data_IF_593072518686
#
_entry.id   IF_593072518686
#
_cell.length_a   1.000
_cell.length_b   1.000
_cell.length_c   1.000
_cell.angle_alpha   90.00
_cell.angle_beta   90.00
_cell.angle_gamma   90.00
#
_symmetry.space_group_name_H-M   'P 1'
#
loop_
_entity.id
_entity.type
_entity.pdbx_description
1 polymer ?
#
# COMPACT_ATOMS: atom_id res chain seq x y z
N UNK A 1 -17.29 19.55 15.35
CA UNK A 1 -18.21 19.75 13.56
C UNK A 1 -17.93 18.07 13.49
N UNK A 2 -19.29 17.51 13.47
CA UNK A 2 -19.72 16.12 13.16
C UNK A 2 -20.26 16.67 11.48
N UNK A 3 -19.17 16.25 10.65
CA UNK A 3 -19.53 15.96 9.49
C UNK A 3 -19.85 14.68 8.87
N UNK A 4 -21.31 14.13 8.27
CA UNK A 4 -21.78 12.99 8.20
C UNK A 4 -20.33 12.52 7.20
N UNK A 5 -19.60 11.35 7.70
CA UNK A 5 -18.57 10.48 6.84
C UNK A 5 -19.68 9.52 6.04
N UNK A 6 -20.09 9.97 4.20
CA UNK A 6 -20.51 9.40 3.49
C UNK A 6 -20.00 8.11 3.25
N UNK A 7 -19.97 7.18 4.41
CA UNK A 7 -20.00 5.58 4.76
C UNK A 7 -19.85 4.97 3.28
N UNK A 8 -20.72 5.14 2.31
CA UNK A 8 -20.67 5.03 1.22
C UNK A 8 -19.05 5.17 0.16
N UNK A 9 -18.73 5.92 0.66
CA UNK A 9 -17.55 6.64 -0.25
C UNK A 9 -16.35 5.51 -0.11
N UNK A 10 -16.14 5.21 1.48
CA UNK A 10 -15.56 4.39 1.77
C UNK A 10 -15.41 2.65 1.37
N UNK A 11 -16.56 2.58 1.37
CA UNK A 11 -17.44 1.30 0.88
C UNK A 11 -16.68 0.88 -0.42
N UNK A 12 -17.16 2.33 -1.54
CA UNK A 12 -17.09 1.89 -2.76
C UNK A 12 -15.32 2.11 -3.08
N UNK A 13 -14.62 2.81 -2.65
CA UNK A 13 -13.14 2.97 -2.56
C UNK A 13 -12.68 1.06 -2.07
N UNK A 14 -13.22 0.80 -1.46
CA UNK A 14 -12.95 -0.28 -0.86
C UNK A 14 -13.64 -1.39 -2.00
N UNK A 15 -14.52 -1.56 -2.45
CA UNK A 15 -14.63 -2.49 -3.77
C UNK A 15 -13.89 -2.44 -4.68
N UNK A 16 -13.38 -1.35 -5.27
CA UNK A 16 -12.91 -0.70 -6.74
C UNK A 16 -11.41 -1.40 -6.18
N UNK A 17 -10.52 -0.82 -5.41
CA UNK A 17 -9.36 -1.03 -4.67
C UNK A 17 -9.32 -2.48 -4.54
N UNK A 18 -9.80 -3.06 -3.69
CA UNK A 18 -9.89 -4.78 -3.32
C UNK A 18 -10.01 -5.31 -4.55
N UNK A 19 -10.28 -4.71 -5.69
CA UNK A 19 -10.50 -5.65 -7.02
C UNK A 19 -8.82 -5.23 -7.54
N UNK A 20 -8.25 -4.00 -7.66
CA UNK A 20 -7.45 -4.10 -7.98
C UNK A 20 -6.41 -4.28 -7.59
N UNK A 21 -6.17 -4.44 -5.75
CA UNK A 21 -5.61 -4.88 -5.45
C UNK A 21 -5.18 -7.10 -6.01
N UNK A 22 -5.98 -7.30 -6.63
CA UNK A 22 -5.92 -8.78 -7.13
C UNK A 22 -4.56 -9.19 -7.99
N UNK A 23 -4.43 -7.74 -8.43
CA UNK A 23 -3.71 -8.11 -9.97
C UNK A 23 -2.27 -8.36 -9.89
N UNK A 24 -1.64 -8.15 -8.19
CA UNK A 24 -0.56 -8.14 -7.86
C UNK A 24 -0.14 -9.84 -8.33
N UNK A 25 -0.99 -10.98 -7.39
CA UNK A 25 -0.61 -12.37 -7.26
C UNK A 25 -1.68 -13.06 -7.65
N UNK A 26 -2.71 -12.38 -8.66
CA UNK A 26 -3.92 -13.75 -8.25
C UNK A 26 -4.76 -13.39 -10.45
N UNK A 27 -4.48 -11.69 -10.67
CA UNK A 27 -5.26 -11.94 -11.58
C UNK A 27 -4.27 -10.78 -12.43
N UNK A 28 -3.79 -11.22 -14.10
CA UNK A 28 -3.12 -10.29 -14.75
C UNK A 28 -1.57 -10.09 -14.58
N UNK A 29 -0.96 -9.48 -13.22
CA UNK A 29 0.31 -9.19 -12.95
C UNK A 29 0.98 -8.15 -13.51
N UNK A 30 -0.36 -7.46 -13.72
CA UNK A 30 -0.06 -5.45 -14.23
C UNK A 30 1.05 -4.98 -13.44
N UNK A 31 0.79 -5.19 -12.33
CA UNK A 31 1.35 -4.85 -11.13
C UNK A 31 0.68 -3.18 -10.78
N UNK A 32 -0.12 -2.58 -11.45
CA UNK A 32 -1.12 -1.51 -11.53
C UNK A 32 -1.53 -1.33 -9.99
N UNK A 33 -1.49 -3.01 -8.80
CA UNK A 33 -1.74 -2.67 -7.64
C UNK A 33 -0.73 -1.78 -6.47
N UNK A 34 0.51 -1.42 -7.30
CA UNK A 34 1.22 -0.93 -6.67
C UNK A 34 1.16 0.65 -6.44
N UNK A 35 1.61 0.94 -4.89
CA UNK A 35 1.52 2.13 -4.41
C UNK A 35 1.58 3.62 -5.59
N UNK A 36 2.57 3.41 -6.11
CA UNK A 36 2.57 4.97 -6.92
C UNK A 36 1.22 4.69 -8.02
N UNK A 37 1.18 3.55 -8.32
CA UNK A 37 -0.12 3.65 -9.84
C UNK A 37 -1.28 3.90 -9.25
N UNK A 38 -1.75 3.01 -7.72
CA UNK A 38 -2.89 3.08 -7.10
C UNK A 38 -3.10 4.43 -6.62
N UNK A 39 -2.17 4.65 -5.78
CA UNK A 39 -2.17 6.34 -5.28
C UNK A 39 -2.82 7.16 -6.02
N UNK A 40 -2.24 7.55 -7.62
CA UNK A 40 -2.72 7.97 -8.63
C UNK A 40 -4.15 7.65 -9.08
N UNK A 41 -4.38 6.44 -9.24
CA UNK A 41 -5.70 5.95 -9.59
C UNK A 41 -6.64 6.68 -7.97
N UNK A 42 -6.41 6.52 -7.61
CA UNK A 42 -7.16 7.23 -5.94
C UNK A 42 -7.71 8.74 -6.58
N UNK A 43 -6.27 9.29 -6.58
CA UNK A 43 -6.18 10.42 -6.54
C UNK A 43 -7.43 11.39 -7.98
N UNK A 44 -7.27 10.11 -8.86
CA UNK A 44 -7.58 10.61 -10.21
C UNK A 44 -9.33 10.80 -9.82
N UNK A 45 -9.76 9.59 -8.49
CA UNK A 45 -11.12 9.31 -8.56
C UNK A 45 -11.41 10.52 -7.44
N UNK A 46 -11.00 10.76 -6.94
CA UNK A 46 -11.51 11.37 -5.25
C UNK A 46 -11.35 13.02 -5.74
N UNK A 47 -10.28 13.42 -7.11
CA UNK A 47 -9.90 14.72 -7.15
C UNK A 47 -8.41 15.54 -7.04
N UNK A 48 -8.03 14.56 -5.78
CA UNK A 48 -6.85 15.42 -5.23
C UNK A 48 -5.29 14.47 -5.81
N UNK A 49 -5.45 15.02 -7.26
CA UNK A 49 -4.29 13.75 -7.92
C UNK A 49 -2.71 14.47 -7.66
N UNK A 50 -2.32 15.73 -7.27
CA UNK A 50 -1.38 15.78 -6.55
C UNK A 50 -0.89 15.43 -5.04
N UNK A 51 -1.66 15.68 -4.32
CA UNK A 51 -1.29 15.23 -3.31
C UNK A 51 -1.79 13.54 -3.15
N UNK A 52 -2.02 12.93 -3.94
CA UNK A 52 -2.56 11.38 -4.17
C UNK A 52 -0.94 10.42 -4.12
N UNK A 53 -0.73 11.49 -5.86
CA UNK A 53 0.67 11.07 -6.51
C UNK A 53 2.08 10.98 -5.42
N UNK A 54 1.96 12.55 -4.58
CA UNK A 54 3.20 12.42 -3.57
C UNK A 54 3.14 11.39 -2.65
N UNK A 55 1.86 11.43 -1.96
CA UNK A 55 1.88 10.22 -1.02
C UNK A 55 2.08 8.68 -1.66
N UNK A 56 1.61 8.36 -2.95
CA UNK A 56 1.74 7.44 -3.35
C UNK A 56 3.29 7.27 -3.79
N UNK A 57 4.02 8.23 -3.84
CA UNK A 57 5.34 8.03 -4.88
C UNK A 57 6.40 7.91 -3.00
N UNK A 58 6.46 8.46 -1.79
CA UNK A 58 6.78 8.68 -0.69
C UNK A 58 6.59 6.92 -0.40
N UNK A 59 5.14 6.29 -0.54
CA UNK A 59 4.89 4.80 -0.28
C UNK A 59 5.51 3.90 -1.01
N UNK A 60 5.85 4.22 -2.04
CA UNK A 60 6.67 3.26 -2.79
C UNK A 60 7.79 3.17 -2.74
N UNK A 61 8.69 4.49 -2.38
CA UNK A 61 9.95 4.22 -1.33
C UNK A 61 10.31 3.14 -0.26
N UNK A 62 9.18 2.93 0.61
CA UNK A 62 9.02 1.95 1.46
C UNK A 62 9.15 0.51 0.95
N UNK A 63 8.35 0.33 -0.49
CA UNK A 63 8.23 -0.91 -0.94
C UNK A 63 8.47 -1.61 -2.37
N UNK A 64 10.10 -0.75 -2.71
CA UNK A 64 11.01 -0.75 -3.69
C UNK A 64 11.82 -2.14 -3.66
N UNK A 65 12.16 -2.88 -2.72
CA UNK A 65 12.62 -4.04 -2.20
C UNK A 65 12.11 -5.32 -2.31
N UNK A 66 10.72 -4.72 -1.93
CA UNK A 66 9.72 -5.73 -2.19
C UNK A 66 10.01 -7.52 -3.03
N UNK A 67 10.72 -7.99 -3.10
CA UNK A 67 11.10 -9.10 -4.00
C UNK A 67 11.02 -10.30 -2.73
N UNK A 68 9.81 -11.53 -3.67
CA UNK A 68 9.71 -12.63 -3.03
C UNK A 68 10.62 -13.41 -2.85
N UNK A 69 11.69 -13.24 -1.47
CA UNK A 69 12.54 -14.35 -1.35
C UNK A 69 12.26 -15.64 -0.43
N UNK A 70 11.88 -17.28 -0.99
CA UNK A 70 11.55 -17.70 0.14
C UNK A 70 10.03 -17.77 0.55
N UNK A 71 10.01 -18.40 1.66
CA UNK A 71 8.47 -18.37 2.63
C UNK A 71 8.28 -16.94 3.84
N UNK A 72 9.10 -15.98 3.55
CA UNK A 72 9.24 -14.95 4.12
C UNK A 72 7.42 -14.16 4.43
N UNK A 73 6.82 -14.05 5.17
CA UNK A 73 5.64 -13.45 5.45
C UNK A 73 6.35 -11.54 4.90
N UNK A 74 5.61 -11.05 3.28
CA UNK A 74 5.97 -10.06 2.70
C UNK A 74 5.06 -9.04 2.97
N UNK A 75 5.10 -8.02 3.99
CA UNK A 75 3.90 -7.05 4.13
C UNK A 75 3.45 -6.87 2.97
N UNK A 76 1.95 -6.51 2.77
CA UNK A 76 1.48 -6.54 1.35
C UNK A 76 0.93 -4.68 1.37
N UNK A 77 2.06 -4.05 0.77
CA UNK A 77 2.19 -2.10 0.65
C UNK A 77 1.06 -2.23 -0.21
N UNK A 78 0.29 -3.17 -1.25
CA UNK A 78 -0.48 -2.75 -2.03
C UNK A 78 -1.66 -2.58 -1.48
N UNK A 79 -2.41 -2.83 -0.39
CA UNK A 79 -3.37 -3.04 0.25
C UNK A 79 -3.25 -1.63 1.45
N UNK A 80 -1.81 -1.34 1.86
CA UNK A 80 -1.77 -0.52 3.02
C UNK A 80 -1.73 0.52 1.78
N UNK A 81 -1.14 0.74 0.91
CA UNK A 81 -1.12 2.20 0.33
C UNK A 81 -2.27 2.63 -0.20
N UNK A 82 -3.39 1.52 -0.58
CA UNK A 82 -4.90 2.07 -0.62
C UNK A 82 -4.92 2.81 0.33
N UNK A 83 -5.44 2.26 1.65
CA UNK A 83 -6.03 2.92 2.84
C UNK A 83 -5.11 4.54 3.27
N UNK A 84 -3.97 4.19 3.53
CA UNK A 84 -2.54 5.40 3.73
C UNK A 84 -3.18 6.17 3.01
N UNK A 85 -3.20 6.22 1.64
CA UNK A 85 -4.06 7.74 0.30
C UNK A 85 -4.80 7.96 0.75
N UNK A 86 -6.06 7.40 1.47
CA UNK A 86 -7.45 7.76 1.08
C UNK A 86 -7.34 8.44 2.93
N UNK A 87 -6.81 8.24 3.66
CA UNK A 87 -6.52 8.64 4.86
C UNK A 87 -5.67 10.39 4.86
N UNK A 88 -4.96 10.30 3.87
CA UNK A 88 -3.76 11.23 3.98
C UNK A 88 -4.49 12.15 2.91
N UNK A 89 -5.40 11.59 1.98
CA UNK A 89 -6.12 12.83 1.59
C UNK A 89 -7.39 13.59 1.47
N UNK A 90 -7.99 12.42 2.41
CA UNK A 90 -9.10 13.10 3.22
C UNK A 90 -8.66 14.28 4.40
N UNK A 91 -7.84 13.80 4.84
CA UNK A 91 -7.31 14.43 6.08
C UNK A 91 -6.25 15.85 5.74
N UNK A 92 -6.07 16.01 4.66
CA UNK A 92 -4.78 17.01 4.15
C UNK A 92 -5.14 18.52 4.35
N UNK A 93 -6.29 18.82 3.85
CA UNK A 93 -6.93 19.82 4.45
C UNK A 93 -7.14 20.09 5.94
N UNK A 94 -7.72 19.45 6.81
CA UNK A 94 -8.09 19.12 7.72
C UNK A 94 -6.78 19.56 8.61
N UNK A 95 -5.41 18.91 8.30
CA UNK A 95 -4.40 18.76 8.84
C UNK A 95 -3.43 19.91 8.43
N UNK A 96 -3.98 20.92 7.85
CA UNK A 96 -3.01 21.84 6.97
C UNK A 96 -1.99 22.23 7.34
N UNK A 97 -2.00 22.94 8.88
CA UNK A 97 -1.25 23.15 10.00
C UNK A 97 -0.11 22.13 10.52
N UNK A 98 -0.45 20.81 10.43
CA UNK A 98 0.05 19.36 10.78
C UNK A 98 0.27 18.60 9.19
N UNK A 99 1.11 19.18 8.52
CA UNK A 99 1.01 17.91 7.15
C UNK A 99 2.24 16.93 7.63
N UNK A 100 3.23 17.63 8.28
CA UNK A 100 4.83 16.50 8.33
C UNK A 100 3.47 15.15 9.50
N UNK A 101 3.09 15.83 10.69
CA UNK A 101 3.05 14.82 11.50
C UNK A 101 1.38 14.04 10.90
N UNK A 102 0.27 14.54 10.15
CA UNK A 102 -0.10 13.76 9.42
C UNK A 102 0.76 12.50 8.45
N UNK A 103 1.96 13.24 7.82
CA UNK A 103 2.07 12.34 6.59
C UNK A 103 3.30 11.44 7.71
N UNK A 104 3.35 11.50 8.74
CA UNK A 104 4.07 10.74 9.92
C UNK A 104 3.41 9.65 10.01
N UNK A 105 1.81 9.87 10.83
CA UNK A 105 1.00 8.66 11.15
C UNK A 105 0.19 8.11 9.82
N UNK A 106 -0.06 8.50 8.77
CA UNK A 106 -0.18 8.23 7.35
C UNK A 106 0.53 7.09 7.03
N UNK A 107 2.20 7.69 6.99
CA UNK A 107 2.62 6.29 6.89
C UNK A 107 2.95 5.10 7.96
N UNK A 108 2.54 5.19 9.46
CA UNK A 108 3.13 4.63 10.54
C UNK A 108 1.76 3.88 9.74
N UNK A 109 0.67 3.72 9.79
CA UNK A 109 -0.67 3.08 9.64
C UNK A 109 -0.69 2.26 8.05
N UNK A 110 0.55 2.84 7.39
CA UNK A 110 0.31 2.13 5.80
C UNK A 110 1.78 0.71 6.55
N UNK A 111 2.68 0.84 7.27
CA UNK A 111 3.31 -0.11 7.83
C UNK A 111 2.71 -1.07 8.47
N UNK A 112 1.85 -0.74 9.75
CA UNK A 112 0.96 -1.55 10.24
C UNK A 112 -0.06 -2.60 9.43
N UNK A 113 -0.70 -2.10 8.62
CA UNK A 113 -1.88 -2.34 7.54
C UNK A 113 -1.03 -3.31 6.74
N UNK A 114 -0.09 -2.81 6.32
CA UNK A 114 0.67 -3.71 5.24
C UNK A 114 1.32 -5.67 6.01
N UNK A 115 1.91 -5.12 7.25
CA UNK A 115 1.78 -6.45 8.07
C UNK A 115 0.43 -7.34 8.14
N UNK A 116 -0.87 -6.38 9.02
CA UNK A 116 -1.76 -6.90 8.75
C UNK A 116 -1.87 -7.40 7.72
N UNK A 117 -1.91 -6.94 6.25
CA UNK A 117 -2.29 -7.18 4.83
C UNK A 117 -1.61 -8.69 4.53
N UNK A 118 0.13 -8.60 4.82
CA UNK A 118 0.66 -9.79 4.64
C UNK A 118 0.16 -10.94 5.18
N UNK A 119 -0.11 -11.10 6.63
CA UNK A 119 -0.62 -12.03 7.64
C UNK A 119 -2.27 -12.64 6.95
N UNK A 120 -3.12 -11.73 6.44
CA UNK A 120 -4.33 -12.32 5.68
C UNK A 120 -3.84 -12.74 4.35
N UNK A 121 -3.23 -12.65 3.43
CA UNK A 121 -2.85 -13.48 2.23
C UNK A 121 -2.03 -14.60 2.49
N UNK A 122 -1.07 -15.09 4.02
CA UNK A 122 -0.72 -16.21 4.27
C UNK A 122 -1.83 -16.80 4.72
N UNK A 123 -2.88 -16.44 5.49
CA UNK A 123 -4.40 -17.08 6.10
C UNK A 123 -4.74 -17.35 4.52
N UNK A 124 -4.98 -16.90 3.78
CA UNK A 124 -5.74 -16.96 2.10
C UNK A 124 -5.22 -18.08 1.45
N UNK A 125 -3.88 -18.26 1.49
CA UNK A 125 -2.76 -19.23 0.99
C UNK A 125 -3.35 -20.52 1.62
N UNK A 126 -3.40 -20.73 2.94
CA UNK A 126 -3.48 -21.95 3.36
C UNK A 126 -4.66 -22.55 3.37
N UNK A 127 -6.14 -21.42 2.81
CA UNK A 127 -7.49 -21.46 2.58
C UNK A 127 -7.19 -22.13 1.18
N UNK A 128 -6.49 -21.76 0.14
CA UNK A 128 -6.53 -22.18 -0.77
C UNK A 128 -5.80 -23.37 -1.18
N UNK A 129 -4.41 -24.03 -0.83
CA UNK A 129 -4.38 -25.28 -0.54
C UNK A 129 -5.50 -26.18 0.10
N UNK A 130 -6.35 -25.89 0.90
CA UNK A 130 -7.51 -26.74 1.45
C UNK A 130 -8.31 -27.13 0.22
N UNK A 131 -8.94 -25.85 -0.58
CA UNK A 131 -9.17 -26.17 -1.45
C UNK A 131 -9.14 -26.71 -2.68
N UNK A 132 -7.47 -26.62 -3.02
CA UNK A 132 -6.36 -27.38 -4.05
C UNK A 132 -6.67 -29.10 -3.41
N UNK A 133 -6.45 -29.70 -2.17
CA UNK A 133 -6.13 -30.61 -1.67
C UNK A 133 -7.71 -31.54 -1.85
N UNK A 134 -8.21 -30.21 -1.93
CA UNK A 134 -10.01 -31.18 -1.96
C UNK A 134 -10.33 -31.45 -3.43
N UNK A 135 -9.84 -30.81 -4.25
CA UNK A 135 -9.86 -30.93 -6.01
C UNK A 135 -8.99 -32.23 -5.88
N UNK A 136 -8.23 -32.21 -5.81
CA UNK A 136 -6.76 -33.73 -5.80
C UNK A 136 -7.49 -34.88 -5.43
N UNK A 137 -8.10 -34.73 -3.99
CA UNK A 137 -9.23 -35.99 -4.12
C UNK A 137 -9.52 -36.52 -4.46
N UNK A 138 -10.83 -35.69 -4.91
CA UNK A 138 -11.94 -35.98 -6.27
C UNK A 138 -11.31 -36.62 -7.07
N UNK A 139 -10.54 -36.01 -7.62
CA UNK A 139 -9.72 -36.63 -8.72
C UNK A 139 -9.24 -38.00 -8.81
N UNK A 140 -8.44 -38.18 -7.60
CA UNK A 140 -7.74 -39.81 -7.13
C UNK A 140 -8.69 -40.59 -6.91
N UNK A 141 -10.02 -40.29 -6.52
CA UNK A 141 -11.01 -41.54 -6.03
C UNK A 141 -12.11 -41.58 -7.25
N UNK A 142 -12.66 -40.60 -7.96
CA UNK A 142 -13.20 -40.69 -9.31
C UNK A 142 -13.09 -41.15 -10.86
N UNK A 143 -11.52 -41.12 -10.66
CA UNK A 143 -11.02 -41.16 -11.98
C UNK A 143 -11.51 -40.11 -13.39
N UNK A 144 -12.49 -39.30 -12.32
CA UNK A 144 -13.49 -38.05 -13.56
C UNK A 144 -12.34 -37.05 -13.61
N UNK A 145 -12.50 -35.97 -14.86
CA UNK A 145 -11.66 -34.75 -14.81
C UNK A 145 -12.47 -33.64 -13.75
N UNK A 146 -11.67 -33.38 -13.51
CA UNK A 146 -12.22 -32.18 -12.29
C UNK A 146 -12.29 -30.81 -12.83
N UNK A 147 -13.19 -30.15 -12.75
CA UNK A 147 -13.42 -28.45 -13.49
C UNK A 147 -12.66 -27.64 -12.44
N UNK A 148 -11.73 -27.22 -12.89
CA UNK A 148 -10.88 -26.25 -11.84
C UNK A 148 -11.46 -24.69 -11.40
N UNK A 149 -12.43 -24.18 -12.66
CA UNK A 149 -13.15 -23.34 -12.70
C UNK A 149 -13.89 -22.84 -11.27
N UNK A 150 -14.70 -23.48 -10.54
CA UNK A 150 -15.46 -23.43 -9.31
C UNK A 150 -14.49 -22.79 -8.12
N UNK A 151 -13.49 -24.06 -7.73
CA UNK A 151 -12.59 -23.95 -6.98
C UNK A 151 -11.38 -22.19 -7.31
N UNK A 152 -11.14 -21.97 -8.27
CA UNK A 152 -10.54 -20.75 -8.80
C UNK A 152 -11.34 -19.66 -8.34
N UNK A 153 -12.19 -19.52 -8.82
CA UNK A 153 -13.04 -18.54 -8.49
C UNK A 153 -13.78 -18.14 -7.05
N UNK A 154 -13.83 -19.05 -5.84
CA UNK A 154 -14.12 -19.25 -4.55
C UNK A 154 -12.83 -19.22 -4.00
N UNK A 155 -11.39 -19.51 -4.69
CA UNK A 155 -10.40 -18.79 -3.97
C UNK A 155 -10.11 -16.88 -3.99
N UNK A 156 -10.68 -16.82 -5.30
CA UNK A 156 -10.69 -15.76 -6.05
C UNK A 156 -11.56 -14.36 -5.02
N UNK A 157 -13.03 -15.12 -5.32
CA UNK A 157 -13.85 -14.15 -4.22
C UNK A 157 -13.72 -14.23 -2.68
N UNK A 158 -12.86 -15.30 -2.48
CA UNK A 158 -12.22 -15.26 -0.71
C UNK A 158 -11.26 -14.11 -0.83
N UNK A 159 -10.13 -13.87 -1.67
CA UNK A 159 -9.26 -12.65 -1.08
C UNK A 159 -10.11 -11.54 -1.88
N UNK A 160 -10.67 -10.92 -2.39
CA UNK A 160 -11.47 -10.22 -3.11
C UNK A 160 -12.37 -9.84 -1.67
N UNK A 161 -13.17 -10.50 -1.01
CA UNK A 161 -14.12 -10.31 0.08
C UNK A 161 -12.93 -10.09 1.70
N UNK A 162 -11.89 -10.55 1.65
CA UNK A 162 -10.52 -10.01 2.40
C UNK A 162 -10.38 -8.57 2.06
N UNK A 163 -9.66 -8.57 1.28
CA UNK A 163 -9.29 -7.13 0.63
C UNK A 163 -10.19 -6.29 0.71
N UNK A 164 -11.45 -6.26 0.54
CA UNK A 164 -12.58 -5.40 0.62
C UNK A 164 -12.42 -4.71 2.16
N UNK A 165 -12.70 -6.02 2.88
CA UNK A 165 -12.86 -6.38 4.39
C UNK A 165 -11.84 -5.44 5.11
N UNK A 166 -10.52 -5.46 4.42
CA UNK A 166 -9.30 -4.99 5.05
C UNK A 166 -8.94 -3.77 5.35
N UNK A 167 -9.47 -3.36 3.76
CA UNK A 167 -9.38 -1.80 3.07
C UNK A 167 -9.97 -0.58 3.25
N UNK A 168 -11.78 -1.37 3.45
CA UNK A 168 -12.52 -1.10 4.64
C UNK A 168 -12.18 -0.72 6.17
N UNK A 169 -12.37 -1.36 6.81
CA UNK A 169 -11.75 -1.70 8.18
C UNK A 169 -10.59 -0.14 8.46
N UNK A 170 -9.36 -0.85 7.29
CA UNK A 170 -8.35 0.20 7.86
C UNK A 170 -9.14 1.56 7.55
N UNK A 171 -9.77 2.17 6.32
CA UNK A 171 -9.70 3.54 6.37
C UNK A 171 -10.94 3.58 7.58
N UNK A 172 -11.81 3.01 7.96
CA UNK A 172 -12.66 3.43 8.87
C UNK A 172 -11.72 3.82 10.50
N UNK A 173 -10.85 2.65 11.06
CA UNK A 173 -9.89 2.75 12.23
C UNK A 173 -8.98 3.80 11.79
N UNK A 174 -8.69 4.03 10.57
CA UNK A 174 -7.85 5.31 10.42
C UNK A 174 -8.23 6.43 11.12
N UNK A 175 -9.42 6.73 9.78
CA UNK A 175 -10.26 7.92 10.56
C UNK A 175 -10.47 8.06 12.00
N UNK A 176 -11.03 7.07 12.72
CA UNK A 176 -11.08 7.50 13.94
C UNK A 176 -9.90 7.59 14.86
N UNK A 177 -9.15 7.04 13.94
CA UNK A 177 -7.57 7.53 15.04
C UNK A 177 -6.81 8.97 14.69
N UNK A 178 -7.11 9.54 13.32
CA UNK A 178 -7.01 10.78 13.23
C UNK A 178 -7.76 11.64 13.60
N UNK A 179 -9.15 11.31 14.00
CA UNK A 179 -10.01 12.33 14.36
C UNK A 179 -9.54 12.71 15.62
N UNK A 180 -9.01 11.53 16.62
CA UNK A 180 -8.57 11.61 18.07
C UNK A 180 -7.23 12.17 18.32
N UNK A 181 -6.43 12.52 17.23
CA UNK A 181 -5.43 13.14 17.16
C UNK A 181 -5.67 14.55 16.72
N UNK A 182 -6.52 14.59 16.19
CA UNK A 182 -6.32 16.17 15.26
C UNK A 182 -6.41 17.31 16.30
N UNK A 183 -7.06 16.92 17.69
CA UNK A 183 -7.69 17.72 18.34
C UNK A 183 -6.32 18.23 19.58
N UNK A 184 -5.34 16.94 19.71
CA UNK A 184 -4.56 16.89 20.80
C UNK A 184 -3.03 16.98 20.41
N UNK A 185 -3.03 17.75 19.35
CA UNK A 185 -1.51 17.79 18.63
C UNK A 185 -1.08 19.21 18.55
N UNK A 186 -0.65 19.70 19.21
CA UNK A 186 -0.34 21.22 18.84
C UNK A 186 0.75 21.48 17.83
N UNK A 187 0.42 22.50 16.97
CA UNK A 187 0.70 22.83 15.59
C UNK A 187 2.33 23.39 16.05
N UNK A 188 2.52 23.60 17.25
CA UNK A 188 4.00 23.93 17.04
C UNK A 188 5.37 22.34 16.83
N UNK A 189 4.71 21.32 17.50
CA UNK A 189 5.24 20.16 17.28
C UNK A 189 5.18 19.85 15.66
N UNK A 190 4.59 20.39 14.95
CA UNK A 190 4.70 19.70 13.25
C UNK A 190 6.05 19.94 12.43
N UNK A 191 6.82 21.12 13.29
CA UNK A 191 8.27 21.26 12.54
C UNK A 191 9.26 19.91 13.19
N UNK A 192 8.80 19.17 13.85
CA UNK A 192 9.73 18.37 14.49
C UNK A 192 9.72 17.33 13.74
N UNK A 193 8.49 17.28 13.12
CA UNK A 193 8.25 16.01 11.95
C UNK A 193 8.67 15.88 10.63
N UNK A 194 8.81 16.68 10.21
CA UNK A 194 9.69 17.44 8.39
C UNK A 194 10.64 16.49 8.36
N UNK A 195 11.57 15.46 9.04
CA UNK A 195 12.05 14.72 8.91
C UNK A 195 12.07 13.26 8.27
N UNK A 196 10.39 12.94 8.63
CA UNK A 196 10.01 11.67 8.02
C UNK A 196 10.10 11.77 6.30
N UNK A 197 9.79 12.80 5.66
CA UNK A 197 9.66 13.16 4.23
C UNK A 197 11.43 12.79 4.41
N UNK A 198 12.56 13.29 4.59
CA UNK A 198 13.94 12.97 4.48
C UNK A 198 14.37 11.62 4.37
N UNK A 199 13.77 10.73 5.78
CA UNK A 199 13.94 9.47 6.06
C UNK A 199 13.21 8.52 5.13
N UNK A 200 11.76 8.83 4.75
CA UNK A 200 11.65 8.14 3.17
C UNK A 200 12.39 8.31 2.21
N UNK A 201 12.72 9.23 1.89
CA UNK A 201 13.58 9.16 0.69
C UNK A 201 15.06 8.37 0.75
N UNK A 202 15.55 8.86 2.31
CA UNK A 202 16.74 8.19 2.41
C UNK A 202 16.83 6.44 2.21
N UNK A 203 15.27 6.13 3.20
CA UNK A 203 15.12 5.05 2.90
C UNK A 203 14.88 4.06 1.78
N UNK A 204 14.24 4.95 0.66
CA UNK A 204 14.78 4.40 -0.77
C UNK A 204 15.86 4.40 -1.49
N UNK A 205 16.81 5.03 -1.45
CA UNK A 205 17.80 5.13 -1.46
C UNK A 205 18.91 4.34 -1.17
N UNK A 206 18.86 3.85 0.25
CA UNK A 206 18.99 3.20 0.84
C UNK A 206 18.49 1.52 0.28
N UNK A 207 17.15 1.39 0.11
CA UNK A 207 17.17 0.24 -0.44
C UNK A 207 17.33 -0.11 -1.65
N UNK A 208 17.69 0.71 -2.64
CA UNK A 208 17.82 0.25 -4.36
C UNK A 208 19.55 0.29 -3.98
N UNK A 209 20.43 0.97 -3.20
CA UNK A 209 21.82 0.91 -3.17
C UNK A 209 22.14 -0.26 -2.49
N UNK A 210 21.02 -1.03 -1.79
CA UNK A 210 21.39 -2.43 -1.00
C UNK A 210 20.96 -3.72 -2.52
N UNK A 211 19.99 -3.12 -3.12
CA UNK A 211 19.47 -4.02 -4.47
C UNK A 211 20.84 -4.29 -5.24
N UNK A 212 21.17 -3.47 -5.73
CA UNK A 212 22.24 -2.88 -6.76
C UNK A 212 24.09 -3.36 -6.10
N UNK A 213 24.44 -3.84 -5.19
CA UNK A 213 25.48 -3.30 -4.43
C UNK A 213 26.71 -4.16 -5.66
N UNK A 214 27.00 -3.09 -6.35
CA UNK A 214 28.10 -3.25 -6.95
C UNK A 214 29.36 -1.83 -6.46
N UNK A 215 30.45 -1.80 -6.80
CA UNK A 215 31.41 -0.37 -6.74
C UNK A 215 31.04 0.18 -7.69
N UNK A 216 30.98 -0.54 -9.23
CA UNK A 216 30.14 0.49 -10.68
C UNK A 216 29.16 1.21 -10.55
N UNK A 217 27.87 0.81 -9.77
CA UNK A 217 26.69 1.48 -9.50
C UNK A 217 26.85 2.08 -8.11
N UNK A 218 27.54 2.12 -7.26
CA UNK A 218 27.83 3.62 -6.57
C UNK A 218 29.09 4.63 -7.09
N UNK A 219 29.76 4.16 -8.15
CA UNK A 219 29.99 5.51 -8.83
C UNK A 219 29.21 5.82 -9.71
N UNK A 220 28.44 5.41 -10.06
CA UNK A 220 27.30 5.97 -10.90
C UNK A 220 26.25 6.66 -10.71
N UNK A 221 26.03 6.01 -9.44
CA UNK A 221 24.99 7.01 -8.42
C UNK A 221 25.61 8.53 -7.99
N UNK A 222 26.93 8.02 -7.55
CA UNK A 222 27.74 9.22 -6.92
C UNK A 222 28.22 10.52 -8.24
N UNK A 223 28.60 9.81 -9.42
CA UNK A 223 28.33 11.18 -10.34
C UNK A 223 27.35 11.76 -10.71
N UNK A 224 26.00 10.81 -10.69
CA UNK A 224 24.67 11.10 -11.39
C UNK A 224 24.06 12.65 -9.55
N UNK A 225 24.02 12.21 -8.74
CA UNK A 225 24.42 13.12 -7.47
C UNK A 225 24.91 14.58 -7.77
N UNK A 226 26.53 13.99 -7.64
CA UNK A 226 27.13 15.66 -8.55
C UNK A 226 26.54 16.48 -9.74
N UNK A 227 25.86 15.42 -10.51
CA UNK A 227 25.45 16.49 -11.49
C UNK A 227 24.45 16.82 -11.56
N UNK A 228 23.56 16.30 -10.89
CA UNK A 228 22.09 17.15 -10.37
C UNK A 228 22.51 18.19 -9.33
N UNK A 229 23.13 18.40 -8.70
CA UNK A 229 24.02 19.23 -7.67
C UNK A 229 24.53 21.00 -8.43
N UNK A 230 25.36 20.53 -9.56
CA UNK A 230 25.94 21.31 -10.59
C UNK A 230 24.72 21.97 -11.30
N UNK A 231 23.85 21.40 -11.57
CA UNK A 231 22.29 21.60 -12.38
C UNK A 231 22.02 22.54 -12.16
N UNK A 232 21.91 22.00 -10.54
CA UNK A 232 20.70 22.54 -9.66
C UNK A 232 21.45 24.27 -8.68
N UNK A 233 22.68 24.23 -9.19
CA UNK A 233 23.61 25.43 -8.78
C UNK A 233 23.42 26.67 -9.52
N UNK A 234 23.36 25.72 -11.19
CA UNK A 234 23.26 26.74 -12.48
C UNK A 234 22.15 26.87 -12.55
N UNK A 235 20.79 26.81 -11.78
CA UNK A 235 19.36 27.14 -12.27
C UNK A 235 18.93 28.54 -11.38
#
# INVERSE_FOLDING_TARGET
MKRKRPLSDSLFLSIIFGLICLDQRYIFQFNISQPLFTSTLIGLITGHTQEAVYFGALVQLLWLSNLPIGASVIPDGNIASVIGTILYIKYNAIFAEHGYFLLLISIFLVVLFSYVGGQLDIFARYRNEHIMNRALKSLRRENKKVRLGPYILASLTGHFIINVILIFTGIESGAWLLDILYLKVPSVLNIHWRFVEIALIGTGIGMILGIYHSKKNYTLIGVAAVLILIIRMAA
#
